data_IF_088117099437
#
_entry.id   IF_088117099437
#
_cell.length_a   1.000
_cell.length_b   1.000
_cell.length_c   1.000
_cell.angle_alpha   90.00
_cell.angle_beta   90.00
_cell.angle_gamma   90.00
#
_symmetry.space_group_name_H-M   'P 1'
#
loop_
_entity.id
_entity.type
_entity.pdbx_description
1 polymer ?
#
# COMPACT_ATOMS: atom_id res chain seq x y z
N UNK A 1 5.18 8.13 16.34
CA UNK A 1 3.46 7.59 16.37
C UNK A 1 3.70 6.64 15.20
N UNK A 2 2.73 5.59 15.36
CA UNK A 2 2.69 4.81 14.36
C UNK A 2 1.13 5.18 13.67
N UNK A 3 0.50 4.91 12.72
CA UNK A 3 -1.06 5.21 12.04
C UNK A 3 -1.02 4.31 10.92
N UNK A 4 -2.73 3.47 11.41
CA UNK A 4 -3.03 2.94 10.15
C UNK A 4 -3.97 4.12 9.29
N UNK A 5 -3.99 3.38 7.99
CA UNK A 5 -4.80 4.06 7.14
C UNK A 5 -6.23 3.13 6.32
N UNK A 6 -6.90 3.28 6.58
CA UNK A 6 -8.34 2.54 5.76
C UNK A 6 -8.34 1.66 6.76
N UNK A 7 -8.22 1.76 8.00
CA UNK A 7 -8.24 -0.03 8.57
C UNK A 7 -9.85 -0.42 9.35
N UNK A 8 -10.79 0.63 9.09
CA UNK A 8 -12.44 -0.13 8.66
C UNK A 8 -12.96 -0.43 10.20
N UNK A 9 -13.72 -1.38 10.14
CA UNK A 9 -13.96 -1.75 11.47
C UNK A 9 -12.75 -2.99 12.05
N UNK A 10 -11.71 -3.10 11.72
CA UNK A 10 -10.92 -4.09 12.27
C UNK A 10 -9.82 -4.46 11.89
N UNK A 11 -9.30 -2.58 12.68
CA UNK A 11 -8.10 -2.14 12.22
C UNK A 11 -6.49 -2.93 12.94
N UNK A 12 -5.60 -2.48 12.54
CA UNK A 12 -4.28 -3.56 12.79
C UNK A 12 -4.02 -3.96 14.45
N UNK A 13 -4.91 -2.85 15.42
CA UNK A 13 -4.73 -2.96 16.68
C UNK A 13 -3.65 -2.41 17.84
N UNK A 14 -3.14 -2.83 18.44
CA UNK A 14 -1.98 -1.94 19.43
C UNK A 14 -1.27 -1.18 18.79
N UNK A 15 -1.17 -0.20 19.26
CA UNK A 15 0.32 1.03 19.10
C UNK A 15 -0.20 1.37 17.67
N UNK A 16 -1.40 1.13 16.35
CA UNK A 16 -1.58 2.53 15.63
C UNK A 16 -3.08 3.10 15.59
N UNK A 17 -2.70 4.38 15.43
CA UNK A 17 -4.05 5.49 15.46
C UNK A 17 -4.19 5.33 14.00
N UNK A 18 -5.78 4.77 14.22
CA UNK A 18 -6.46 4.18 12.82
C UNK A 18 -6.85 5.13 12.32
N UNK A 19 -7.13 5.54 11.27
CA UNK A 19 -7.52 6.84 10.19
C UNK A 19 -8.68 6.15 8.89
N UNK A 20 -9.55 6.47 9.36
CA UNK A 20 -10.77 5.82 8.40
C UNK A 20 -12.06 6.73 8.11
N UNK A 21 -12.69 6.53 6.97
CA UNK A 21 -13.60 7.72 6.74
C UNK A 21 -14.77 7.28 8.38
N UNK A 22 -15.03 5.90 8.74
CA UNK A 22 -16.25 5.32 9.81
C UNK A 22 -15.82 5.62 10.48
N UNK A 23 -16.72 6.26 11.51
CA UNK A 23 -17.17 6.98 12.91
C UNK A 23 -16.64 6.06 13.99
N UNK A 24 -16.31 4.65 13.90
CA UNK A 24 -15.33 3.56 14.39
C UNK A 24 -14.23 3.72 14.20
N UNK A 25 -13.46 5.05 13.61
CA UNK A 25 -12.04 5.37 13.72
C UNK A 25 -11.53 6.17 14.40
N UNK A 26 -10.37 6.03 15.68
CA UNK A 26 -9.73 7.21 15.97
C UNK A 26 -9.43 8.54 15.67
N UNK A 27 -9.51 8.56 14.65
CA UNK A 27 -9.46 10.22 13.37
C UNK A 27 -10.23 9.73 12.03
N UNK A 28 -11.55 10.22 12.24
CA UNK A 28 -12.58 10.51 11.38
C UNK A 28 -12.20 11.47 10.32
N UNK A 29 -11.73 10.52 8.61
CA UNK A 29 -10.88 11.82 8.04
C UNK A 29 -11.09 11.08 6.66
N UNK A 30 -11.52 12.02 5.99
CA UNK A 30 -11.87 12.02 4.58
C UNK A 30 -10.61 11.54 3.39
N UNK A 31 -10.03 10.28 3.12
CA UNK A 31 -8.82 10.36 2.27
C UNK A 31 -9.05 11.07 1.10
N UNK A 32 -9.78 11.83 0.38
CA UNK A 32 -9.77 12.20 -0.70
C UNK A 32 -9.93 13.30 -0.80
N UNK A 33 -9.94 14.26 0.25
CA UNK A 33 -10.16 16.04 0.35
C UNK A 33 -8.45 15.91 1.40
N UNK A 34 -7.25 14.87 1.93
CA UNK A 34 -6.86 14.65 3.39
C UNK A 34 -5.67 15.18 3.16
N UNK A 35 -5.91 16.64 4.38
CA UNK A 35 -4.63 16.57 5.00
C UNK A 35 -4.75 15.72 5.83
N UNK A 36 -3.44 14.72 6.43
CA UNK A 36 -3.57 14.05 7.64
C UNK A 36 -3.22 14.81 8.08
N UNK A 37 -3.69 14.52 9.85
CA UNK A 37 -4.29 15.67 11.26
C UNK A 37 -2.51 15.60 11.53
N UNK A 38 -1.84 15.11 11.37
CA UNK A 38 -0.38 15.11 12.17
C UNK A 38 1.03 16.28 11.53
N UNK A 39 1.12 16.47 12.10
CA UNK A 39 2.54 16.92 11.48
C UNK A 39 3.50 16.60 11.40
N UNK A 40 4.47 17.50 10.11
CA UNK A 40 5.26 16.71 9.77
C UNK A 40 6.23 16.59 10.06
N UNK A 41 6.79 15.37 9.91
CA UNK A 41 7.95 14.48 10.32
C UNK A 41 7.64 13.73 11.58
N UNK A 42 6.32 13.23 11.94
CA UNK A 42 6.01 12.71 13.57
C UNK A 42 5.63 11.37 13.60
N UNK A 43 5.27 11.59 12.42
CA UNK A 43 4.82 9.78 11.98
C UNK A 43 6.56 8.90 11.97
N UNK A 44 6.20 7.55 12.45
CA UNK A 44 7.33 6.56 12.76
C UNK A 44 6.93 5.00 11.51
N UNK A 45 5.66 5.12 11.75
CA UNK A 45 4.95 3.76 11.17
C UNK A 45 3.70 4.36 10.50
N UNK A 46 3.77 3.52 8.92
CA UNK A 46 2.08 3.63 8.79
C UNK A 46 2.12 2.20 8.02
N UNK A 47 0.77 1.74 8.26
CA UNK A 47 0.25 0.48 7.28
C UNK A 47 -1.25 1.32 6.76
N UNK A 48 -1.35 0.77 5.66
CA UNK A 48 -2.52 0.71 4.87
C UNK A 48 -2.60 -0.58 3.98
N UNK A 49 -3.98 -1.41 4.26
CA UNK A 49 -4.18 -2.49 3.03
C UNK A 49 -5.39 -2.38 2.81
N UNK A 50 -5.45 -2.51 2.00
CA UNK A 50 -7.42 -2.54 1.33
C UNK A 50 -7.85 -1.16 0.82
N UNK A 51 -6.93 -0.22 0.79
CA UNK A 51 -7.49 1.40 0.88
C UNK A 51 -6.96 2.40 -0.10
N UNK A 52 -5.89 2.18 -0.58
CA UNK A 52 -5.30 3.27 -1.69
C UNK A 52 -6.16 2.71 -2.47
N UNK A 53 -6.86 1.87 -3.34
CA UNK A 53 -7.58 1.34 -4.81
C UNK A 53 -9.31 1.96 -4.42
N UNK A 54 -9.43 2.06 -3.40
CA UNK A 54 -10.92 2.68 -3.03
C UNK A 54 -10.82 4.56 -3.00
N UNK A 55 -9.60 4.75 -3.11
CA UNK A 55 -9.28 6.62 -3.03
C UNK A 55 -9.18 6.84 -4.69
N UNK A 56 -10.29 7.91 -5.09
CA UNK A 56 -9.75 8.45 -6.40
C UNK A 56 -8.14 9.20 -6.38
N UNK A 57 -7.18 9.90 -5.50
CA UNK A 57 -6.18 9.84 -5.57
C UNK A 57 -5.15 9.49 -4.38
N UNK A 58 -5.08 7.87 -5.06
CA UNK A 58 -3.99 7.40 -4.58
C UNK A 58 -2.71 8.10 -3.94
N UNK A 59 -1.88 9.09 -5.04
CA UNK A 59 -0.59 10.06 -5.24
C UNK A 59 -1.10 10.83 -3.89
N UNK A 60 -2.05 11.69 -3.40
CA UNK A 60 -2.47 12.82 -2.78
C UNK A 60 -2.02 12.11 -0.99
N UNK A 61 -3.13 11.02 -0.96
CA UNK A 61 -2.55 10.42 -0.12
C UNK A 61 -1.40 9.79 0.35
N UNK A 62 -0.63 9.04 -0.49
CA UNK A 62 1.07 8.94 -0.30
C UNK A 62 1.98 10.25 -0.49
N UNK A 63 1.41 11.93 -1.03
CA UNK A 63 2.35 12.70 -0.31
C UNK A 63 2.36 13.06 0.97
N UNK A 64 1.06 12.87 1.48
CA UNK A 64 0.62 13.45 2.31
C UNK A 64 1.48 12.74 3.68
N UNK A 65 1.32 11.04 3.35
CA UNK A 65 2.35 10.17 4.05
C UNK A 65 3.71 10.20 4.31
N UNK A 66 4.25 10.97 2.77
CA UNK A 66 5.73 11.35 2.50
C UNK A 66 5.69 12.63 3.81
N UNK A 67 4.49 13.60 3.62
CA UNK A 67 4.59 14.81 4.32
C UNK A 67 5.18 14.21 5.98
N UNK A 68 4.02 13.33 6.14
CA UNK A 68 4.26 13.40 8.41
C UNK A 68 5.09 12.54 8.50
N UNK A 69 5.37 11.74 7.56
CA UNK A 69 6.53 10.60 8.12
C UNK A 69 7.84 10.91 8.18
N UNK A 70 9.35 10.92 8.67
CA UNK A 70 10.02 11.07 9.11
C UNK A 70 10.71 10.59 8.72
N UNK A 71 12.32 10.58 7.84
CA UNK A 71 13.19 9.72 8.16
C UNK A 71 13.05 8.69 8.34
N UNK A 72 13.57 7.50 7.43
CA UNK A 72 13.67 6.40 8.12
C UNK A 72 12.38 5.69 8.67
N UNK A 73 11.51 6.50 8.43
CA UNK A 73 9.84 5.96 8.64
C UNK A 73 9.51 4.87 8.03
N UNK A 74 9.02 3.59 8.11
CA UNK A 74 8.45 2.19 7.75
C UNK A 74 7.29 2.42 7.07
N UNK A 75 6.98 2.06 6.19
CA UNK A 75 5.68 1.89 5.56
C UNK A 75 5.16 0.45 4.94
N UNK A 76 4.02 0.11 5.39
CA UNK A 76 3.70 -1.30 4.61
C UNK A 76 2.72 -1.13 3.86
N UNK A 77 2.41 -1.13 2.63
CA UNK A 77 1.42 -1.15 2.01
C UNK A 77 0.52 -2.61 1.59
N UNK A 78 -0.38 -2.75 1.42
CA UNK A 78 -0.91 -4.15 0.81
C UNK A 78 -1.93 -3.54 0.09
N UNK A 79 -1.92 -4.01 -1.24
CA UNK A 79 -3.18 -3.98 -2.49
C UNK A 79 -3.45 -5.46 -3.06
N UNK A 80 -4.63 -5.36 -3.88
CA UNK A 80 -5.42 -6.49 -4.21
C UNK A 80 -4.19 -6.37 -5.38
N UNK A 81 -3.93 -8.30 -5.93
CA UNK A 81 -2.94 -8.46 -6.81
C UNK A 81 -4.03 -7.82 -8.18
N UNK A 82 -3.44 -7.19 -8.95
CA UNK A 82 -4.18 -6.60 -10.82
C UNK A 82 -4.72 -8.00 -11.40
N UNK A 83 -4.28 -8.88 -11.04
CA UNK A 83 -4.99 -10.22 -11.88
C UNK A 83 -5.56 -10.85 -11.03
N UNK A 84 -5.94 -10.19 -10.25
CA UNK A 84 -7.26 -11.36 -9.08
C UNK A 84 -8.50 -10.86 -9.17
N UNK A 85 -9.51 -11.14 -9.33
CA UNK A 85 -10.92 -10.43 -9.50
C UNK A 85 -11.31 -9.76 -8.39
N UNK A 86 -10.73 -9.83 -7.77
CA UNK A 86 -11.20 -8.64 -6.35
C UNK A 86 -10.69 -7.30 -7.01
N UNK A 87 -9.54 -7.65 -7.58
CA UNK A 87 -8.77 -6.06 -7.59
C UNK A 87 -9.75 -5.25 -8.73
N UNK A 88 -10.70 -5.76 -9.20
CA UNK A 88 -11.81 -4.88 -10.07
C UNK A 88 -13.18 -5.22 -9.12
N UNK A 89 -13.48 -5.36 -8.41
CA UNK A 89 -14.62 -5.43 -7.68
C UNK A 89 -15.08 -4.00 -7.69
N UNK A 90 -16.63 -4.44 -7.46
CA UNK A 90 -17.49 -2.54 -7.42
C UNK A 90 -16.75 -1.76 -5.74
N UNK A 91 -16.73 -1.01 -5.99
CA UNK A 91 -16.20 0.36 -5.05
C UNK A 91 -14.42 0.01 -4.90
N UNK A 92 -13.89 -0.18 -6.20
CA UNK A 92 -12.58 0.03 -6.31
C UNK A 92 -12.47 0.98 -7.95
N UNK A 93 -11.82 2.00 -7.49
CA UNK A 93 -11.80 3.08 -8.52
C UNK A 93 -9.99 2.77 -9.03
N UNK A 94 -9.38 2.22 -8.70
CA UNK A 94 -8.27 2.06 -9.04
C UNK A 94 -7.80 0.51 -8.85
N UNK A 95 -6.83 0.01 -10.39
CA UNK A 95 -6.17 -1.41 -10.36
C UNK A 95 -5.13 -1.22 -9.77
N UNK A 96 -4.21 -1.41 -9.00
CA UNK A 96 -3.04 -0.84 -8.49
C UNK A 96 -1.91 -1.94 -8.90
N UNK A 97 -0.90 -1.96 -9.19
CA UNK A 97 0.12 -3.15 -9.74
C UNK A 97 1.31 -2.54 -8.69
N UNK A 98 2.17 -3.99 -8.67
CA UNK A 98 3.75 -3.67 -8.20
C UNK A 98 4.38 -3.10 -8.55
N UNK A 99 4.34 -3.03 -10.25
CA UNK A 99 4.96 -1.69 -11.58
C UNK A 99 4.42 -0.21 -10.49
N UNK A 100 3.10 -0.11 -10.63
CA UNK A 100 3.23 1.39 -10.03
C UNK A 100 3.67 1.83 -8.67
N UNK A 101 4.11 0.70 -7.33
CA UNK A 101 4.64 0.68 -6.39
C UNK A 101 6.15 1.31 -6.78
N UNK A 102 6.74 -0.05 -7.77
CA UNK A 102 7.95 0.19 -8.32
C UNK A 102 7.95 1.43 -8.82
N UNK A 103 7.36 2.47 -9.34
CA UNK A 103 7.13 3.83 -10.07
C UNK A 103 7.33 4.73 -9.43
N UNK A 104 6.78 4.71 -8.40
CA UNK A 104 6.78 5.55 -7.36
C UNK A 104 7.84 5.53 -6.65
N UNK A 105 8.68 4.70 -6.38
CA UNK A 105 9.89 4.37 -5.59
C UNK A 105 11.01 4.99 -6.69
N UNK A 106 10.75 4.71 -8.11
CA UNK A 106 12.31 4.98 -8.95
C UNK A 106 12.04 5.85 -9.27
N UNK A 107 10.74 6.73 -9.94
CA UNK A 107 10.43 7.78 -10.24
C UNK A 107 9.63 9.00 -9.68
N UNK A 108 9.95 9.39 -7.97
CA UNK A 108 9.35 10.36 -7.71
C UNK A 108 8.79 11.28 -7.98
N UNK A 109 9.36 11.81 -9.14
CA UNK A 109 9.54 13.21 -9.67
C UNK A 109 7.92 13.49 -10.85
N UNK A 110 7.79 12.69 -11.03
CA UNK A 110 6.50 12.51 -11.78
C UNK A 110 5.26 12.65 -10.82
N UNK A 111 5.25 12.56 -9.73
CA UNK A 111 4.15 12.10 -8.97
C UNK A 111 4.11 13.28 -7.63
N UNK A 112 5.38 13.49 -7.31
CA UNK A 112 5.92 14.66 -6.51
C UNK A 112 7.14 15.39 -6.32
N UNK A 113 6.86 15.99 -7.58
CA UNK A 113 7.99 17.12 -8.14
C UNK A 113 8.91 18.32 -7.06
N UNK A 114 8.12 18.73 -6.09
CA UNK A 114 8.53 19.37 -4.93
C UNK A 114 8.06 18.93 -3.41
N UNK A 115 8.50 17.60 -3.46
CA UNK A 115 8.56 16.56 -2.15
C UNK A 115 9.91 15.88 -1.98
N UNK A 116 10.75 16.72 -0.71
CA UNK A 116 12.23 16.25 -0.80
C UNK A 116 12.51 14.89 -0.44
N UNK A 117 11.43 14.35 0.00
CA UNK A 117 11.10 12.85 0.43
C UNK A 117 10.53 12.05 -0.79
N UNK A 118 11.37 10.11 -0.56
CA UNK A 118 10.84 9.37 -1.67
C UNK A 118 10.33 8.08 -0.85
N UNK A 119 9.65 7.03 -1.39
CA UNK A 119 9.67 5.87 -1.10
C UNK A 119 10.83 5.32 -1.31
N UNK A 120 11.49 4.27 -0.90
CA UNK A 120 12.35 2.86 -1.22
C UNK A 120 11.90 1.59 -0.70
N UNK A 121 12.05 0.44 -1.65
CA UNK A 121 11.34 -0.88 -1.57
C UNK A 121 12.69 -0.92 0.03
N UNK A 122 12.68 -1.43 0.76
CA UNK A 122 13.74 -1.99 2.18
C UNK A 122 13.25 -3.74 0.82
N UNK A 123 12.64 -4.31 0.53
CA UNK A 123 13.06 -5.39 0.04
C UNK A 123 12.18 -5.70 -0.98
N UNK A 124 12.11 -6.92 -1.64
CA UNK A 124 11.27 -7.22 -3.25
C UNK A 124 9.78 -7.48 -2.21
N UNK A 125 8.59 -6.67 -3.31
CA UNK A 125 7.56 -7.11 -3.19
C UNK A 125 7.01 -8.89 -3.11
N UNK A 126 6.62 -8.65 -2.01
CA UNK A 126 5.95 -9.87 -1.53
C UNK A 126 4.62 -10.29 -2.17
N UNK A 127 4.47 -11.08 -3.07
CA UNK A 127 3.38 -12.07 -3.92
C UNK A 127 2.52 -13.18 -2.74
N UNK A 128 1.09 -12.99 -2.12
CA UNK A 128 0.69 -13.80 -1.41
C UNK A 128 -0.26 -14.51 -2.23
N UNK A 129 0.73 -16.21 -2.34
CA UNK A 129 0.03 -16.77 -3.68
C UNK A 129 -1.63 -17.46 -2.73
N UNK A 130 -2.41 -17.70 -3.25
CA UNK A 130 -3.63 -17.97 -2.80
C UNK A 130 -3.31 -19.56 -2.20
N UNK A 131 -3.85 -19.91 -1.05
CA UNK A 131 -3.94 -21.56 -0.76
C UNK A 131 -4.46 -22.57 -1.75
N UNK A 132 -5.23 -22.38 -2.72
CA UNK A 132 -6.03 -23.12 -4.02
C UNK A 132 -4.77 -23.53 -4.85
N UNK A 133 -3.44 -22.50 -5.33
CA UNK A 133 -2.88 -22.50 -6.01
C UNK A 133 -1.40 -23.43 -5.91
N UNK A 134 -1.43 -23.68 -4.12
CA UNK A 134 -0.06 -24.14 -3.24
C UNK A 134 -0.41 -25.75 -4.49
N UNK A 135 -1.26 -26.34 -4.03
CA UNK A 135 -1.09 -27.93 -4.99
C UNK A 135 -0.52 -27.91 -6.65
N UNK A 136 -1.28 -26.49 -6.94
CA UNK A 136 -0.17 -26.39 -8.70
C UNK A 136 1.02 -25.70 -8.72
N UNK A 137 1.47 -25.66 -7.58
CA UNK A 137 3.13 -25.16 -7.61
C UNK A 137 4.15 -26.13 -7.92
N UNK A 138 4.24 -27.53 -7.60
CA UNK A 138 5.03 -28.35 -8.16
C UNK A 138 4.58 -28.28 -9.42
N UNK A 139 3.81 -27.83 -10.25
CA UNK A 139 3.77 -28.19 -11.61
C UNK A 139 4.66 -27.02 -12.31
N UNK A 140 5.27 -25.75 -11.52
CA UNK A 140 6.20 -24.68 -11.87
C UNK A 140 7.35 -24.60 -11.24
N UNK A 141 7.70 -25.62 -10.69
CA UNK A 141 9.33 -25.68 -10.05
C UNK A 141 10.34 -23.94 -10.23
N UNK A 142 10.26 -23.75 -11.58
CA UNK A 142 11.41 -22.80 -11.59
C UNK A 142 10.82 -21.71 -11.80
N UNK A 143 9.50 -21.55 -11.39
CA UNK A 143 8.93 -19.87 -11.64
C UNK A 143 8.88 -19.37 -10.45
N UNK A 144 9.55 -18.32 -10.05
CA UNK A 144 9.45 -17.22 -8.93
C UNK A 144 8.26 -17.28 -8.25
N UNK A 145 7.32 -16.77 -7.46
CA UNK A 145 5.99 -16.10 -7.22
C UNK A 145 5.54 -15.00 -8.04
N UNK A 146 6.06 -13.90 -8.08
CA UNK A 146 6.11 -12.75 -9.18
C UNK A 146 5.98 -13.51 -10.43
N UNK A 147 6.74 -14.44 -10.93
CA UNK A 147 6.34 -15.52 -12.21
C UNK A 147 5.33 -15.68 -12.49
N UNK A 148 4.61 -16.70 -11.04
CA UNK A 148 3.62 -17.20 -11.20
C UNK A 148 2.33 -16.40 -11.10
N UNK A 149 2.49 -14.85 -10.06
CA UNK A 149 1.12 -14.20 -9.82
C UNK A 149 1.75 -13.27 -11.39
N UNK A 150 2.53 -13.13 -12.05
CA UNK A 150 2.35 -12.36 -13.45
C UNK A 150 1.72 -13.24 -14.37
N UNK A 151 1.73 -14.74 -14.42
CA UNK A 151 1.14 -15.35 -15.24
C UNK A 151 0.03 -16.35 -15.23
N UNK A 152 -0.31 -16.38 -14.17
CA UNK A 152 -1.63 -16.82 -13.72
C UNK A 152 -2.59 -16.32 -13.04
N UNK A 153 -3.35 -15.56 -14.00
CA UNK A 153 -4.58 -15.02 -13.22
C UNK A 153 -5.75 -15.59 -12.29
N UNK A 154 -5.44 -14.87 -11.15
CA UNK A 154 -6.18 -15.50 -9.77
C UNK A 154 -4.98 -16.15 -9.41
N UNK A 155 -4.29 -16.32 -9.38
CA UNK A 155 -3.25 -17.45 -8.20
C UNK A 155 -2.78 -16.41 -7.22
N UNK A 156 -2.55 -15.16 -7.56
CA UNK A 156 -2.16 -14.38 -6.44
C UNK A 156 -3.22 -13.28 -5.91
N UNK A 157 -3.65 -12.52 -4.37
CA UNK A 157 -4.95 -12.23 -4.03
C UNK A 157 -4.31 -10.80 -3.35
N UNK A 158 -2.97 -10.74 -3.05
CA UNK A 158 -2.55 -9.87 -2.09
C UNK A 158 -1.14 -9.47 -2.51
N UNK A 159 -0.32 -8.10 -3.06
CA UNK A 159 0.96 -7.75 -3.27
C UNK A 159 1.09 -6.76 -1.74
N UNK A 160 2.49 -7.19 -0.93
CA UNK A 160 2.81 -6.67 0.38
C UNK A 160 3.90 -5.53 -0.31
N UNK A 161 4.16 -4.76 0.17
CA UNK A 161 5.55 -3.28 -0.01
C UNK A 161 5.82 -3.34 0.84
N UNK A 162 7.27 -3.22 1.61
CA UNK A 162 7.84 -2.54 2.86
C UNK A 162 8.90 -1.74 2.28
N UNK A 163 8.29 -0.20 2.02
CA UNK A 163 8.88 0.90 2.23
C UNK A 163 9.42 1.57 3.07
N UNK A 164 10.62 2.43 2.88
CA UNK A 164 11.53 3.77 3.70
C UNK A 164 11.18 4.72 3.39
N UNK A 165 11.02 5.38 4.10
CA UNK A 165 11.04 7.58 4.03
C UNK A 165 12.55 7.73 3.60
N UNK A 166 12.78 7.87 2.34
CA UNK A 166 14.46 8.04 2.35
C UNK A 166 14.75 9.76 1.82
N UNK A 167 15.48 10.60 2.04
CA UNK A 167 15.69 11.56 1.64
C UNK A 167 16.08 11.42 -0.10
N UNK A 168 15.37 12.61 -0.78
CA UNK A 168 15.72 12.71 -2.48
C UNK A 168 16.93 13.23 -2.82
#
# INVERSE_FOLDING_TARGET
MKIEIGGGNTPRGEGFVNLDILDCADICVDLENAILPFDSDSVDEVYTAHCLEHVNNAVIVLAEVLRVCRLGAAVEIRLPHWLHPMASCSGHVHVLSDRQVEIWCDQPQLFWPNVRKQFRLVEPIHYQIDIAYHELRPAFPSLTDRQVAKYIPGCCHEIRCKLEVVAR
#
